data_IF_141312527954
#
_entry.id   IF_141312527954
#
_cell.length_a   1.000
_cell.length_b   1.000
_cell.length_c   1.000
_cell.angle_alpha   90.00
_cell.angle_beta   90.00
_cell.angle_gamma   90.00
#
_symmetry.space_group_name_H-M   'P 1'
#
loop_
_entity.id
_entity.type
_entity.pdbx_description
1 polymer ?
#
# COMPACT_ATOMS: atom_id res chain seq x y z
N UNK A 1 -19.38 -0.51 3.36
CA UNK A 1 -18.00 0.07 2.82
C UNK A 1 -17.23 -0.39 2.01
N UNK A 2 -16.79 0.39 0.70
CA UNK A 2 -16.87 0.48 -0.62
C UNK A 2 -15.60 0.69 -0.97
N UNK A 3 -14.58 -0.02 -1.69
CA UNK A 3 -13.20 0.36 -2.32
C UNK A 3 -13.71 0.93 -3.50
N UNK A 4 -13.01 2.47 -3.69
CA UNK A 4 -13.23 3.27 -4.35
C UNK A 4 -11.43 3.59 -4.81
N UNK A 5 -11.36 4.07 -6.58
CA UNK A 5 -10.51 4.51 -6.87
C UNK A 5 -10.60 5.92 -6.65
N UNK A 6 -9.49 6.78 -6.07
CA UNK A 6 -9.99 8.29 -5.69
C UNK A 6 -8.19 9.17 -6.32
N UNK A 7 -8.76 10.05 -7.09
CA UNK A 7 -7.64 10.90 -7.41
C UNK A 7 -7.11 11.95 -6.49
N UNK A 8 -6.61 13.20 -7.77
CA UNK A 8 -5.65 13.73 -6.85
C UNK A 8 -6.79 15.08 -6.17
N UNK A 9 -7.94 15.13 -6.46
CA UNK A 9 -9.06 16.21 -5.71
C UNK A 9 -9.69 15.88 -4.48
N UNK A 10 -9.05 15.04 -4.17
CA UNK A 10 -8.99 14.56 -2.69
C UNK A 10 -7.64 14.48 -1.97
N UNK A 11 -6.78 15.04 -2.25
CA UNK A 11 -5.50 14.73 -2.32
C UNK A 11 -4.92 15.28 -0.74
N UNK A 12 -6.00 16.22 0.08
CA UNK A 12 -5.81 16.97 1.41
C UNK A 12 -6.73 15.75 2.47
N UNK A 13 -7.13 14.96 1.97
CA UNK A 13 -7.92 13.62 2.94
C UNK A 13 -6.61 12.50 2.85
N UNK A 14 -5.78 12.30 1.55
CA UNK A 14 -5.36 12.00 1.51
C UNK A 14 -4.28 11.51 2.31
N UNK A 15 -3.77 12.80 2.23
CA UNK A 15 -2.23 13.27 2.98
C UNK A 15 -2.65 12.79 4.49
N UNK A 16 -3.53 13.85 5.03
CA UNK A 16 -4.01 13.79 6.33
C UNK A 16 -4.18 12.14 6.97
N UNK A 17 -4.55 11.22 6.23
CA UNK A 17 -4.78 10.06 6.57
C UNK A 17 -3.26 9.25 6.45
N UNK A 18 -2.59 9.37 5.46
CA UNK A 18 -1.29 9.19 5.66
C UNK A 18 -0.52 9.39 6.92
N UNK A 19 -0.59 10.66 7.23
CA UNK A 19 -0.16 11.15 8.55
C UNK A 19 -0.52 10.89 9.82
N UNK A 20 -1.64 10.44 9.62
CA UNK A 20 -2.82 9.88 10.91
C UNK A 20 -1.76 8.59 10.80
N UNK A 21 -1.59 7.46 9.81
CA UNK A 21 -1.48 6.21 9.89
C UNK A 21 -0.11 5.90 10.37
N UNK A 22 1.07 6.91 9.66
CA UNK A 22 2.32 6.44 9.41
C UNK A 22 3.02 8.18 10.19
N UNK A 23 3.17 8.02 11.65
CA UNK A 23 3.55 9.42 11.45
C UNK A 23 4.87 9.65 12.02
N UNK A 24 5.78 8.84 11.65
CA UNK A 24 7.11 8.87 10.92
C UNK A 24 7.70 8.71 9.91
N UNK A 25 6.86 7.68 9.13
CA UNK A 25 6.82 7.43 7.75
C UNK A 25 6.05 7.76 6.50
N UNK A 26 5.60 8.79 7.14
CA UNK A 26 4.55 9.60 5.79
C UNK A 26 5.11 10.43 5.00
N UNK A 27 4.69 10.34 3.73
CA UNK A 27 4.88 11.09 2.40
C UNK A 27 4.78 13.12 2.63
N UNK A 28 5.78 13.31 2.21
CA UNK A 28 5.68 14.94 2.25
C UNK A 28 4.57 15.08 0.79
N UNK A 29 3.91 16.81 0.65
CA UNK A 29 2.96 16.74 -0.41
C UNK A 29 3.48 16.97 -1.58
N UNK A 30 4.95 17.21 -1.34
CA UNK A 30 5.35 17.07 -3.17
C UNK A 30 5.10 15.74 -3.76
N UNK A 31 5.39 14.79 -2.34
CA UNK A 31 5.53 13.85 -3.49
C UNK A 31 3.89 12.96 -3.42
N UNK A 32 3.10 13.42 -3.07
CA UNK A 32 2.02 12.74 -3.08
C UNK A 32 1.00 13.33 -4.68
N UNK A 33 1.68 14.61 -4.34
CA UNK A 33 0.80 15.46 -5.58
C UNK A 33 1.81 14.92 -6.70
N UNK A 34 2.86 14.13 -7.13
CA UNK A 34 3.18 14.01 -8.11
C UNK A 34 3.30 12.58 -8.06
N UNK A 35 3.19 11.83 -7.19
CA UNK A 35 2.38 10.24 -7.37
C UNK A 35 1.39 10.36 -8.22
N UNK A 36 0.09 11.33 -7.56
CA UNK A 36 -1.28 11.30 -7.80
C UNK A 36 -1.78 11.95 -9.16
N UNK A 37 -0.38 12.42 -9.46
CA UNK A 37 -0.50 13.09 -11.04
C UNK A 37 -0.05 12.10 -12.04
N UNK A 38 0.35 10.76 -11.57
CA UNK A 38 1.60 9.67 -12.62
C UNK A 38 0.03 8.59 -12.84
N UNK A 39 -0.08 8.65 -14.30
CA UNK A 39 -1.05 7.72 -14.41
C UNK A 39 -0.97 6.14 -14.63
N UNK A 40 0.69 6.04 -13.78
CA UNK A 40 0.87 4.41 -13.38
C UNK A 40 0.36 4.39 -11.54
N UNK A 41 0.20 5.32 -11.27
CA UNK A 41 -0.23 5.18 -9.75
C UNK A 41 -1.81 4.94 -9.60
N UNK A 42 -1.91 4.43 -8.82
CA UNK A 42 -3.34 4.06 -8.53
C UNK A 42 -3.81 4.23 -7.02
N UNK A 43 -4.41 4.98 -6.63
CA UNK A 43 -4.65 4.74 -4.96
C UNK A 43 -6.41 4.32 -5.03
N UNK A 44 -6.44 3.68 -4.13
CA UNK A 44 -7.59 2.73 -3.86
C UNK A 44 -7.94 2.96 -2.46
N UNK A 45 -9.04 3.57 -2.00
CA UNK A 45 -9.72 3.96 -0.34
C UNK A 45 -10.80 2.89 -0.02
N UNK A 46 -10.31 2.45 0.83
CA UNK A 46 -11.72 1.55 1.75
C UNK A 46 -12.68 2.92 2.45
N UNK A 47 -14.00 3.15 2.06
CA UNK A 47 -15.00 4.03 2.39
C UNK A 47 -15.50 3.85 3.47
N UNK A 48 -15.83 4.81 4.07
CA UNK A 48 -16.93 4.31 5.23
C UNK A 48 -17.87 5.43 4.93
N UNK A 49 -18.96 5.73 4.04
CA UNK A 49 -19.39 6.87 3.99
C UNK A 49 -18.68 7.57 2.61
N UNK A 50 -18.34 8.97 2.94
CA UNK A 50 -17.08 9.56 2.08
C UNK A 50 -15.91 9.64 2.92
N UNK A 51 -15.58 9.03 4.08
CA UNK A 51 -14.53 8.95 5.00
C UNK A 51 -13.37 7.58 4.32
N UNK A 52 -12.03 8.12 4.55
CA UNK A 52 -11.31 7.35 3.79
C UNK A 52 -10.83 6.43 5.42
N UNK A 53 -11.10 5.27 5.54
CA UNK A 53 -11.18 4.29 6.52
C UNK A 53 -9.67 3.05 6.85
N UNK A 54 -9.15 3.45 5.36
CA UNK A 54 -8.30 2.27 4.72
C UNK A 54 -7.45 2.71 3.28
N UNK A 55 -6.55 2.47 3.08
CA UNK A 55 -6.09 2.80 1.46
C UNK A 55 -4.84 1.70 1.02
N UNK A 56 -5.22 1.36 -0.23
CA UNK A 56 -3.69 0.55 -0.50
C UNK A 56 -3.38 1.71 -2.26
N UNK A 57 -2.21 1.92 -2.06
CA UNK A 57 -1.61 2.73 -3.18
C UNK A 57 -0.61 2.04 -3.66
N UNK A 58 -0.97 1.90 -5.00
CA UNK A 58 0.28 1.02 -6.13
C UNK A 58 0.97 1.58 -7.08
N UNK A 59 1.92 1.07 -7.58
CA UNK A 59 2.45 1.56 -8.76
C UNK A 59 2.71 0.77 -9.87
N UNK A 60 1.98 0.84 -11.18
CA UNK A 60 2.28 -0.24 -11.97
C UNK A 60 3.01 -0.21 -12.92
N UNK A 61 4.08 -1.13 -12.85
CA UNK A 61 5.33 -1.31 -13.58
C UNK A 61 4.87 -1.38 -14.73
N UNK A 62 4.68 -1.48 -15.44
CA UNK A 62 4.39 -2.03 -17.44
C UNK A 62 5.50 -1.53 -17.82
N UNK A 63 5.73 -2.59 -19.33
CA UNK A 63 6.79 -2.87 -19.75
C UNK A 63 8.21 -3.46 -18.87
N UNK A 64 9.47 -2.83 -18.81
CA UNK A 64 10.20 -2.77 -18.59
C UNK A 64 10.72 -4.05 -17.34
N UNK A 65 9.99 -3.77 -15.82
CA UNK A 65 9.85 -4.43 -14.80
C UNK A 65 8.46 -4.96 -14.67
N UNK A 66 7.56 -5.41 -15.20
CA UNK A 66 6.95 -5.90 -15.24
C UNK A 66 5.99 -6.57 -14.16
N UNK A 67 5.86 -5.71 -12.82
CA UNK A 67 5.70 -5.78 -11.57
C UNK A 67 4.58 -5.22 -11.31
N UNK A 68 3.44 -4.81 -10.39
CA UNK A 68 2.85 -3.86 -9.43
C UNK A 68 3.75 -3.77 -8.12
N UNK A 69 3.95 -2.69 -7.93
CA UNK A 69 4.77 -2.38 -6.73
C UNK A 69 3.39 -1.84 -5.63
N UNK A 70 3.67 -2.01 -4.62
CA UNK A 70 2.47 -1.79 -3.09
C UNK A 70 3.55 -0.41 -2.66
N UNK A 71 2.77 0.56 -2.78
CA UNK A 71 3.50 1.44 -1.96
C UNK A 71 3.08 1.60 -0.82
N UNK A 72 2.04 1.83 -0.73
CA UNK A 72 1.45 1.70 0.89
C UNK A 72 0.05 0.90 1.32
N UNK A 73 -0.35 0.58 1.93
CA UNK A 73 -1.17 -0.65 2.78
C UNK A 73 -1.48 0.04 4.10
N UNK A 74 -2.69 1.01 4.39
CA UNK A 74 -2.90 1.58 5.65
C UNK A 74 -4.43 1.20 6.06
N UNK A 75 -4.78 1.19 7.23
CA UNK A 75 -5.99 0.71 7.81
C UNK A 75 -6.13 1.45 8.99
N UNK A 76 -7.25 2.54 9.20
CA UNK A 76 -6.98 4.01 10.77
C UNK A 76 -7.33 2.77 11.86
N UNK A 77 -6.39 2.99 12.79
CA UNK A 77 -6.24 3.14 14.12
C UNK A 77 -7.43 2.01 15.13
N UNK A 78 -8.98 2.96 14.44
CA UNK A 78 -9.96 2.25 14.96
C UNK A 78 -10.89 1.05 14.25
N UNK A 79 -10.66 0.83 13.02
CA UNK A 79 -10.91 -0.16 12.42
C UNK A 79 -9.94 -1.65 12.00
N UNK A 80 -9.06 -1.50 12.63
CA UNK A 80 -8.14 -2.85 12.78
C UNK A 80 -8.23 -4.30 13.16
N UNK A 81 -7.88 -4.75 12.72
CA UNK A 81 -8.34 -6.45 13.25
C UNK A 81 -9.78 -6.80 12.60
N UNK A 82 -9.98 -5.98 11.32
CA UNK A 82 -11.32 -6.54 10.72
C UNK A 82 -11.26 -7.59 9.18
N UNK A 83 -9.83 -7.57 8.90
CA UNK A 83 -9.44 -7.76 7.60
C UNK A 83 -9.23 -6.92 6.63
N UNK A 84 -9.23 -5.54 6.79
CA UNK A 84 -9.47 -4.42 5.62
C UNK A 84 -8.41 -4.42 4.89
N UNK A 85 -7.02 -4.77 6.00
CA UNK A 85 -6.20 -4.88 5.07
C UNK A 85 -5.78 -5.97 3.85
N UNK A 86 -6.41 -6.87 4.16
CA UNK A 86 -6.25 -7.53 3.23
C UNK A 86 -7.33 -7.97 2.54
N UNK A 87 -8.20 -7.36 2.77
CA UNK A 87 -9.49 -7.29 1.66
C UNK A 87 -8.73 -6.05 0.31
N UNK A 88 -8.23 -5.12 0.95
CA UNK A 88 -7.20 -3.81 0.16
C UNK A 88 -6.02 -4.34 -0.78
N UNK A 89 -5.29 -5.90 -0.09
CA UNK A 89 -4.62 -5.93 -0.83
C UNK A 89 -4.88 -6.94 -2.27
N UNK A 90 -6.44 -7.67 -1.11
CA UNK A 90 -6.86 -8.87 -2.64
C UNK A 90 -7.33 -7.89 -4.04
N UNK A 91 -7.95 -6.83 -3.55
CA UNK A 91 -8.75 -5.73 -4.44
C UNK A 91 -7.73 -5.83 -5.36
N UNK A 92 -6.40 -5.27 -5.29
CA UNK A 92 -5.50 -4.69 -6.01
C UNK A 92 -4.82 -5.89 -6.47
N UNK A 93 -4.74 -6.84 -6.52
CA UNK A 93 -4.33 -8.15 -7.40
C UNK A 93 -5.44 -8.44 -8.06
N UNK A 94 -6.66 -8.56 -7.51
CA UNK A 94 -7.59 -8.52 -8.51
C UNK A 94 -7.48 -7.50 -9.64
N UNK A 95 -7.78 -6.37 -9.35
CA UNK A 95 -7.62 -5.49 -10.71
C UNK A 95 -6.30 -5.30 -11.22
N UNK A 96 -5.46 -5.88 -11.19
CA UNK A 96 -4.40 -5.86 -11.57
C UNK A 96 -3.81 -7.19 -12.75
N UNK A 97 -4.48 -8.17 -12.02
CA UNK A 97 -4.78 -9.49 -12.83
C UNK A 97 -5.45 -9.66 -13.73
N UNK A 98 -6.49 -8.55 -13.68
CA UNK A 98 -7.74 -8.16 -14.77
C UNK A 98 -6.74 -7.60 -15.98
N UNK A 99 -5.42 -6.68 -15.58
CA UNK A 99 -4.53 -6.24 -16.93
C UNK A 99 -3.31 -6.70 -17.19
N UNK A 100 -3.22 -8.34 -16.38
CA UNK A 100 -2.14 -9.15 -16.96
C UNK A 100 -1.38 -9.04 -16.14
N UNK A 101 -0.88 -8.91 -15.52
CA UNK A 101 -0.35 -8.59 -14.22
C UNK A 101 -0.25 -9.38 -13.20
N UNK A 102 1.20 -10.07 -12.91
CA UNK A 102 1.29 -11.05 -11.99
C UNK A 102 2.04 -11.53 -10.91
N UNK A 103 2.70 -10.47 -10.72
CA UNK A 103 4.01 -10.08 -9.90
C UNK A 103 3.57 -8.89 -8.99
N UNK A 104 3.60 -9.05 -7.72
CA UNK A 104 3.56 -8.36 -6.78
C UNK A 104 4.55 -8.25 -6.20
N UNK A 105 4.91 -6.66 -5.35
CA UNK A 105 6.12 -6.54 -4.84
C UNK A 105 5.84 -5.39 -3.32
N UNK A 106 5.70 -5.83 -2.07
CA UNK A 106 5.87 -4.67 -1.05
C UNK A 106 6.88 -5.08 -0.02
N UNK A 107 6.70 -3.86 1.13
CA UNK A 107 7.51 -4.14 1.69
C UNK A 107 7.05 -3.78 3.28
N UNK A 108 7.84 -4.08 4.46
CA UNK A 108 7.03 -3.36 5.28
C UNK A 108 8.34 -3.04 6.70
N UNK A 109 8.71 -2.32 8.42
CA UNK A 109 9.44 -2.46 8.91
C UNK A 109 9.40 -4.01 9.49
N UNK A 110 11.17 -4.15 9.62
CA UNK A 110 10.99 -5.66 10.73
C UNK A 110 10.15 -5.92 11.69
N UNK A 111 10.04 -4.30 12.32
CA UNK A 111 9.25 -4.45 13.87
C UNK A 111 7.65 -4.26 13.40
N UNK A 112 7.00 -4.28 12.08
CA UNK A 112 5.54 -4.26 11.82
C UNK A 112 5.29 -6.27 11.78
N UNK A 113 4.84 -6.50 12.76
CA UNK A 113 4.61 -8.55 12.48
C UNK A 113 3.05 -8.02 12.16
N UNK A 114 2.65 -7.53 12.56
CA UNK A 114 1.20 -7.95 12.12
C UNK A 114 0.88 -7.10 10.67
N UNK A 115 1.64 -6.34 9.53
CA UNK A 115 1.93 -6.40 8.23
C UNK A 115 2.29 -7.08 7.64
N UNK A 116 3.25 -7.96 7.90
CA UNK A 116 4.29 -9.43 7.43
C UNK A 116 3.24 -10.38 7.66
N UNK A 117 2.48 -10.73 8.78
CA UNK A 117 1.05 -11.26 8.72
C UNK A 117 0.25 -11.12 7.88
N UNK A 118 -0.12 -9.99 7.36
CA UNK A 118 -1.24 -9.64 6.30
C UNK A 118 -0.57 -10.07 4.81
N UNK A 119 0.74 -9.89 4.61
CA UNK A 119 1.26 -10.27 3.65
C UNK A 119 1.19 -11.60 3.08
N UNK A 120 1.61 -12.55 4.13
CA UNK A 120 2.04 -14.20 4.41
C UNK A 120 0.24 -14.12 4.42
N UNK A 121 -0.28 -14.17 4.53
CA UNK A 121 -2.00 -14.62 4.61
C UNK A 121 -2.65 -14.47 3.33
N UNK A 122 -1.91 -13.24 2.37
CA UNK A 122 -2.57 -12.97 0.90
C UNK A 122 -1.67 -14.07 -0.08
N UNK A 123 -0.65 -14.46 0.29
CA UNK A 123 0.21 -15.49 -0.36
C UNK A 123 1.42 -14.83 -0.51
N UNK A 124 1.73 -13.48 0.03
CA UNK A 124 3.75 -13.19 -0.36
C UNK A 124 4.49 -13.82 0.37
N UNK A 125 5.22 -14.31 -0.29
CA UNK A 125 6.37 -14.70 0.64
C UNK A 125 7.42 -13.48 1.08
N UNK A 126 8.34 -13.90 1.81
CA UNK A 126 9.54 -12.40 2.18
C UNK A 126 10.75 -13.43 1.15
N UNK A 127 11.29 -12.43 0.35
CA UNK A 127 12.49 -12.46 -0.81
C UNK A 127 13.67 -12.17 -0.61
N UNK A 128 13.60 -10.40 0.43
CA UNK A 128 14.68 -10.27 1.02
C UNK A 128 14.51 -8.91 2.02
N UNK A 129 15.37 -9.25 3.07
CA UNK A 129 15.55 -8.19 3.82
C UNK A 129 16.94 -7.55 4.12
N UNK A 130 16.84 -6.32 3.80
CA UNK A 130 17.55 -4.92 3.74
C UNK A 130 17.85 -4.24 4.80
N UNK A 131 18.85 -4.54 5.07
CA UNK A 131 19.15 -3.88 6.48
C UNK A 131 19.33 -2.55 6.03
N UNK A 132 18.83 -1.56 7.44
CA UNK A 132 19.47 0.18 7.31
C UNK A 132 18.75 0.53 6.23
N UNK A 133 17.40 0.22 6.27
CA UNK A 133 16.50 0.64 5.07
C UNK A 133 15.84 1.62 5.51
N UNK A 134 15.26 1.88 6.34
CA UNK A 134 14.16 2.67 7.42
C UNK A 134 15.05 3.43 8.22
N UNK A 135 14.65 4.69 7.96
CA UNK A 135 14.99 5.42 9.55
C UNK A 135 14.27 6.24 10.40
N UNK A 136 14.38 6.25 11.93
CA UNK A 136 13.43 7.18 12.85
C UNK A 136 12.44 5.58 13.49
N UNK A 137 13.25 4.83 13.69
CA UNK A 137 14.28 4.44 13.95
C UNK A 137 15.05 3.45 12.57
N UNK A 138 16.43 3.81 13.17
CA UNK A 138 17.07 2.50 11.75
C UNK A 138 16.61 1.01 11.76
N UNK A 139 15.89 0.65 10.94
CA UNK A 139 15.46 -1.07 11.19
C UNK A 139 15.45 -1.27 9.63
N UNK A 140 15.38 -2.48 9.64
CA UNK A 140 15.75 -3.40 8.21
C UNK A 140 14.19 -3.37 7.80
N UNK A 141 13.96 -3.26 6.52
CA UNK A 141 12.87 -3.87 5.35
C UNK A 141 12.62 -5.60 5.05
N UNK A 142 11.71 -5.84 5.25
CA UNK A 142 11.31 -6.97 4.82
C UNK A 142 10.66 -6.91 3.56
N UNK A 143 11.13 -8.03 2.89
CA UNK A 143 10.75 -6.97 1.60
C UNK A 143 9.82 -8.54 0.99
N UNK A 144 8.69 -8.27 0.50
CA UNK A 144 7.20 -9.28 0.09
C UNK A 144 7.42 -9.56 -1.10
N UNK A 145 6.88 -10.73 -1.87
CA UNK A 145 6.86 -10.93 -3.23
C UNK A 145 5.33 -11.77 -3.34
N UNK A 146 4.46 -11.51 -4.05
CA UNK A 146 3.63 -12.47 -4.87
C UNK A 146 3.69 -13.06 -6.30
N UNK A 147 3.81 -13.92 -6.51
CA UNK A 147 3.99 -13.89 -7.77
C UNK A 147 2.48 -15.18 -8.53
N UNK A 148 1.66 -14.54 -9.09
CA UNK A 148 0.37 -15.57 -9.78
C UNK A 148 0.68 -16.42 -11.05
#
# INVERSE_FOLDING_TARGET
MEIKRLNIERIDEIIAFDQACFPTDFWKEEDWQELLADPMAIYYALLDGTKIIGDVFIYNWQGEKDYVKIMNVAVDVNHRRQGFAHRLLHHAADEMTKLGMRRFCGETRASNLAMQRVFEDCGYFLNVIEENYYDNPTESAYKYVLQL
#
